data_IF_971609999854
#
_entry.id   IF_971609999854
#
_cell.length_a   1.000
_cell.length_b   1.000
_cell.length_c   1.000
_cell.angle_alpha   90.00
_cell.angle_beta   90.00
_cell.angle_gamma   90.00
#
_symmetry.space_group_name_H-M   'P 1'
#
loop_
_entity.id
_entity.type
_entity.pdbx_description
1 polymer ?
#
# COMPACT_ATOMS: atom_id res chain seq x y z
N UNK A 1 -13.56 -8.30 6.98
CA UNK A 1 -12.07 -8.05 6.28
C UNK A 1 -12.57 -6.41 5.74
N UNK A 2 -13.26 -6.58 4.65
CA UNK A 2 -13.48 -5.36 3.82
C UNK A 2 -13.76 -4.40 5.00
N UNK A 3 -14.03 -3.93 6.54
CA UNK A 3 -14.30 -2.99 7.48
C UNK A 3 -13.08 -2.62 7.43
N UNK A 4 -11.87 -3.29 7.72
CA UNK A 4 -10.26 -2.88 7.98
C UNK A 4 -9.91 -2.23 7.20
N UNK A 5 -9.92 -3.08 5.78
CA UNK A 5 -9.42 -2.11 4.62
C UNK A 5 -10.07 -0.94 4.03
N UNK A 6 -11.24 -0.85 4.56
CA UNK A 6 -12.14 1.14 4.38
C UNK A 6 -11.64 1.57 5.12
N UNK A 7 -11.20 1.05 6.34
CA UNK A 7 -10.74 2.31 7.93
C UNK A 7 -9.39 2.43 7.46
N UNK A 8 -8.85 1.43 6.54
CA UNK A 8 -6.84 1.57 5.87
C UNK A 8 -6.68 2.41 5.02
N UNK A 9 -7.58 2.48 4.06
CA UNK A 9 -7.26 3.31 2.80
C UNK A 9 -7.78 4.36 3.34
N UNK A 10 -8.40 4.76 4.05
CA UNK A 10 -9.20 6.36 4.89
C UNK A 10 -7.88 6.79 5.57
N UNK A 11 -7.36 6.00 6.71
CA UNK A 11 -6.10 6.68 7.06
C UNK A 11 -5.11 7.30 6.04
N UNK A 12 -4.76 6.08 5.62
CA UNK A 12 -3.32 6.43 4.21
C UNK A 12 -3.70 7.47 3.94
N UNK A 13 -5.15 7.86 3.32
CA UNK A 13 -5.45 8.85 2.29
C UNK A 13 -5.49 10.39 3.43
N UNK A 14 -5.83 10.00 4.13
CA UNK A 14 -5.75 11.53 5.82
C UNK A 14 -4.06 11.41 5.63
N UNK A 15 -2.99 10.90 6.27
CA UNK A 15 -1.45 10.79 6.24
C UNK A 15 -1.29 11.46 4.90
N UNK A 16 -1.73 11.01 3.64
CA UNK A 16 -0.97 11.31 2.27
C UNK A 16 -1.33 12.99 2.19
N UNK A 17 -2.48 13.26 2.41
CA UNK A 17 -3.22 15.17 2.75
C UNK A 17 -2.57 15.38 3.86
N UNK A 18 -2.22 14.68 5.20
CA UNK A 18 -1.38 15.45 6.18
C UNK A 18 0.08 14.55 6.67
N UNK A 19 0.77 14.43 6.44
CA UNK A 19 1.99 13.83 7.15
C UNK A 19 2.33 14.68 8.16
N UNK A 20 2.18 15.76 8.29
CA UNK A 20 2.35 16.94 9.72
C UNK A 20 1.72 16.24 11.18
N UNK A 21 0.41 15.76 10.16
CA UNK A 21 -0.58 15.28 11.86
C UNK A 21 -0.34 13.85 11.60
N UNK A 22 -0.21 13.32 10.93
CA UNK A 22 0.49 11.20 11.59
C UNK A 22 1.32 11.22 11.76
N UNK A 23 2.53 12.27 11.96
CA UNK A 23 3.22 11.49 12.49
C UNK A 23 3.38 12.41 14.37
N UNK A 24 2.34 12.43 14.46
CA UNK A 24 1.99 13.26 16.03
C UNK A 24 1.60 11.46 16.30
N UNK A 25 0.67 10.70 16.01
CA UNK A 25 0.18 9.51 16.26
C UNK A 25 1.94 8.59 16.05
N UNK A 26 2.19 8.75 15.45
CA UNK A 26 4.12 7.45 15.59
C UNK A 26 4.51 8.11 16.83
N UNK A 27 4.60 9.49 17.38
CA UNK A 27 5.32 10.02 18.24
C UNK A 27 4.55 9.54 20.01
N UNK A 28 3.70 9.78 19.57
CA UNK A 28 2.62 8.75 20.85
C UNK A 28 2.96 7.53 21.59
N UNK A 29 3.08 6.65 19.96
CA UNK A 29 3.53 5.28 19.90
C UNK A 29 4.73 5.06 20.46
N UNK A 30 6.21 5.71 19.69
CA UNK A 30 7.54 5.76 20.50
C UNK A 30 7.48 7.04 20.08
N UNK A 31 8.00 7.34 21.90
CA UNK A 31 8.26 8.94 22.43
C UNK A 31 9.80 9.18 21.72
N UNK A 32 10.42 8.55 21.84
CA UNK A 32 11.91 8.61 21.27
C UNK A 32 12.14 8.94 19.71
N UNK A 33 11.21 9.37 19.03
CA UNK A 33 11.33 9.48 17.51
C UNK A 33 12.16 10.98 17.89
N UNK A 34 12.55 11.22 16.07
CA UNK A 34 13.40 12.43 15.75
C UNK A 34 12.01 12.94 15.22
N UNK A 35 10.45 14.00 15.68
CA UNK A 35 9.50 14.13 15.04
C UNK A 35 10.23 14.80 13.60
N UNK A 36 11.13 15.91 13.38
CA UNK A 36 11.51 16.46 12.19
C UNK A 36 11.82 15.22 11.07
N UNK A 37 12.76 14.36 11.78
CA UNK A 37 13.40 13.84 11.44
C UNK A 37 12.25 12.72 10.75
N UNK A 38 11.38 12.06 11.07
CA UNK A 38 10.61 11.34 10.61
C UNK A 38 9.71 11.76 9.37
N UNK A 39 9.08 13.22 9.94
CA UNK A 39 8.08 13.97 9.16
C UNK A 39 8.75 13.40 7.78
N UNK A 40 9.83 13.96 7.51
CA UNK A 40 10.72 13.76 6.14
C UNK A 40 10.91 12.69 6.01
N UNK A 41 11.20 11.27 6.57
CA UNK A 41 11.22 10.30 6.08
C UNK A 41 9.55 9.82 5.63
N UNK A 42 8.55 9.89 6.20
CA UNK A 42 7.73 9.65 5.94
C UNK A 42 7.27 10.41 4.52
N UNK A 43 6.85 11.54 4.04
CA UNK A 43 7.09 12.34 3.06
C UNK A 43 7.78 11.80 1.88
N UNK A 44 9.26 11.04 2.13
CA UNK A 44 10.12 10.77 1.08
C UNK A 44 9.47 9.24 0.84
N UNK A 45 8.92 8.36 1.74
CA UNK A 45 8.67 7.27 1.55
C UNK A 45 6.72 7.07 0.38
N UNK A 46 6.06 8.28 1.06
CA UNK A 46 4.97 8.39 0.49
C UNK A 46 5.01 8.73 -1.04
N UNK A 47 6.31 9.83 -0.98
CA UNK A 47 6.49 10.10 -2.37
C UNK A 47 7.12 9.25 -3.49
N UNK A 48 7.99 8.01 -3.21
CA UNK A 48 9.05 7.64 -3.90
C UNK A 48 7.72 5.96 -4.17
N UNK A 49 7.39 5.74 -3.24
CA UNK A 49 6.94 4.48 -2.98
C UNK A 49 5.09 4.00 -2.79
N UNK A 50 4.35 4.97 -1.98
CA UNK A 50 3.12 4.96 -2.15
C UNK A 50 2.24 5.52 -3.23
N UNK A 51 2.63 6.78 -3.87
CA UNK A 51 2.00 7.37 -4.78
C UNK A 51 2.79 7.57 -6.18
N UNK A 52 2.90 5.87 -6.38
CA UNK A 52 3.49 5.86 -7.47
C UNK A 52 2.46 6.00 -9.02
N UNK A 53 2.61 6.01 -10.31
CA UNK A 53 2.38 6.03 -11.39
C UNK A 53 1.14 4.86 -11.36
N UNK A 54 1.54 3.76 -10.79
CA UNK A 54 0.34 2.19 -10.94
C UNK A 54 -0.71 2.83 -10.10
N UNK A 55 -0.47 3.46 -8.38
CA UNK A 55 -1.03 4.03 -7.88
C UNK A 55 -2.36 5.11 -8.01
N UNK A 56 -1.74 6.07 -8.79
CA UNK A 56 -2.76 6.73 -9.54
C UNK A 56 -3.64 6.23 -10.73
N UNK A 57 -3.76 5.07 -11.44
CA UNK A 57 -4.11 4.75 -11.90
C UNK A 57 -4.76 3.27 -11.62
N UNK A 58 -4.69 2.80 -10.51
CA UNK A 58 -5.30 1.59 -9.97
C UNK A 58 -6.14 2.09 -8.62
N UNK A 59 -5.91 2.51 -7.51
CA UNK A 59 -5.85 3.25 -6.64
C UNK A 59 -5.16 2.39 -5.16
N UNK A 60 -5.30 2.72 -4.28
CA UNK A 60 -4.68 2.41 -3.15
C UNK A 60 -4.96 1.06 -3.31
N UNK A 61 -3.51 -0.10 -2.63
CA UNK A 61 -4.16 -1.43 -2.75
C UNK A 61 -4.01 -2.12 -3.69
N UNK A 62 -4.67 -1.78 -5.05
CA UNK A 62 -4.86 -2.33 -6.10
C UNK A 62 -3.52 -3.73 -6.77
N UNK A 63 -4.22 -4.72 -6.96
CA UNK A 63 -2.88 -5.27 -7.51
C UNK A 63 -3.44 -5.95 -8.92
N UNK A 64 -3.07 -5.89 -9.91
CA UNK A 64 -3.35 -6.44 -11.16
C UNK A 64 -3.19 -7.40 -11.58
N UNK A 65 -4.25 -8.61 -12.04
CA UNK A 65 -4.18 -9.99 -12.13
C UNK A 65 -2.62 -10.35 -12.90
N UNK A 66 -2.20 -9.74 -14.02
CA UNK A 66 -1.08 -9.95 -14.79
C UNK A 66 0.27 -9.63 -14.05
N UNK A 67 0.55 -8.51 -13.37
CA UNK A 67 1.72 -7.95 -12.73
C UNK A 67 1.40 -8.87 -11.70
N UNK A 68 0.76 -9.35 -10.51
CA UNK A 68 1.15 -10.24 -9.68
C UNK A 68 1.29 -11.91 -10.62
N UNK A 69 0.59 -12.47 -11.99
CA UNK A 69 1.83 -13.43 -12.02
C UNK A 69 2.37 -13.45 -12.92
N UNK A 70 3.06 -12.57 -13.52
CA UNK A 70 4.32 -12.12 -13.59
C UNK A 70 5.80 -12.36 -12.56
N UNK A 71 5.17 -11.44 -11.62
CA UNK A 71 5.80 -11.97 -10.05
C UNK A 71 5.89 -13.04 -9.54
N UNK A 72 4.77 -13.97 -9.64
CA UNK A 72 4.84 -15.41 -8.93
C UNK A 72 5.23 -16.43 -9.87
N UNK A 73 5.63 -15.81 -11.35
CA UNK A 73 6.43 -16.89 -12.39
C UNK A 73 8.12 -16.18 -11.96
N UNK A 74 8.31 -15.07 -11.69
CA UNK A 74 9.64 -14.96 -11.62
C UNK A 74 10.15 -15.53 -10.25
N UNK A 75 9.59 -15.62 -9.19
CA UNK A 75 9.49 -15.78 -7.81
C UNK A 75 9.94 -17.81 -8.32
N UNK A 76 9.23 -18.09 -8.62
CA UNK A 76 8.74 -19.90 -9.04
C UNK A 76 10.45 -20.01 -9.92
N UNK A 77 10.84 -19.24 -10.71
CA UNK A 77 11.95 -19.32 -11.43
C UNK A 77 13.37 -19.08 -10.90
N UNK A 78 12.94 -18.23 -10.05
CA UNK A 78 14.29 -17.37 -9.23
C UNK A 78 14.93 -18.69 -7.76
N UNK A 79 13.82 -19.40 -7.65
CA UNK A 79 13.80 -20.25 -6.31
C UNK A 79 13.73 -21.75 -7.06
N UNK A 80 13.56 -21.90 -7.79
CA UNK A 80 13.40 -23.65 -8.43
C UNK A 80 12.04 -24.51 -7.85
N UNK A 81 10.87 -23.38 -7.65
CA UNK A 81 9.88 -23.98 -6.91
C UNK A 81 9.10 -24.62 -7.67
N UNK A 82 8.25 -26.13 -7.24
CA UNK A 82 7.96 -26.68 -7.82
C UNK A 82 6.12 -26.82 -9.08
N UNK A 83 5.61 -25.10 -9.44
CA UNK A 83 4.33 -25.03 -9.36
C UNK A 83 4.13 -22.77 -9.45
N UNK A 84 3.65 -22.68 -10.21
CA UNK A 84 3.26 -21.50 -10.18
C UNK A 84 1.91 -21.17 -9.92
N UNK A 85 1.16 -20.93 -8.82
CA UNK A 85 -0.08 -20.86 -8.50
C UNK A 85 -0.73 -19.50 -9.69
N UNK A 86 -2.18 -19.71 -9.45
CA UNK A 86 -3.10 -18.30 -9.84
C UNK A 86 -2.89 -17.38 -9.43
N UNK A 87 -2.50 -15.71 -9.60
CA UNK A 87 -2.93 -14.91 -8.85
C UNK A 87 -4.17 -14.76 -8.21
N UNK A 88 -5.43 -15.32 -8.47
CA UNK A 88 -6.36 -15.48 -7.78
C UNK A 88 -6.51 -16.05 -7.03
N UNK A 89 -5.76 -16.62 -6.39
CA UNK A 89 -5.44 -17.85 -5.00
C UNK A 89 -4.74 -17.43 -4.13
N UNK A 90 -4.06 -16.23 -4.57
CA UNK A 90 -3.41 -15.15 -3.38
C UNK A 90 -3.51 -14.51 -2.97
N UNK A 91 -4.49 -13.26 -4.07
CA UNK A 91 -5.31 -11.96 -4.10
C UNK A 91 -6.38 -12.12 -4.48
N UNK A 92 -7.36 -11.69 -3.59
CA UNK A 92 -8.54 -11.52 -3.25
C UNK A 92 -9.42 -9.78 -3.19
N UNK A 93 -9.61 -9.55 -4.42
CA UNK A 93 -9.77 -8.02 -4.79
C UNK A 93 -11.22 -7.66 -3.92
N UNK A 94 -12.08 -8.62 -4.04
CA UNK A 94 -13.57 -8.42 -3.41
C UNK A 94 -13.41 -7.88 -2.37
N UNK A 95 -12.20 -8.15 -1.07
CA UNK A 95 -12.13 -7.37 0.13
C UNK A 95 -11.79 -5.46 -0.02
N UNK A 96 -11.49 -4.67 -1.19
CA UNK A 96 -10.71 -3.66 -1.56
C UNK A 96 -12.22 -2.72 -1.56
N UNK A 97 -11.53 -1.49 -1.02
CA UNK A 97 -12.66 -0.51 -1.09
C UNK A 97 -13.00 -0.29 -2.59
N UNK A 98 -14.23 0.20 -3.02
CA UNK A 98 -14.37 0.80 -4.45
C UNK A 98 -13.84 1.29 -4.80
N UNK A 99 -12.99 1.33 -6.31
CA UNK A 99 -12.28 2.02 -7.02
C UNK A 99 -12.37 3.33 -6.33
N UNK A 100 -13.18 4.20 -6.09
CA UNK A 100 -13.47 5.79 -6.06
C UNK A 100 -12.99 6.49 -4.72
N UNK A 101 -13.19 5.16 -3.48
CA UNK A 101 -12.93 5.20 -2.05
C UNK A 101 -11.50 5.33 -2.33
N UNK A 102 -10.20 4.52 -2.85
CA UNK A 102 -9.50 3.99 -2.61
C UNK A 102 -8.03 4.72 -4.18
N UNK A 103 -9.23 5.86 -5.22
CA UNK A 103 -8.19 6.46 -5.73
C UNK A 103 -7.66 8.34 -5.21
N UNK A 104 -6.70 8.27 -5.66
CA UNK A 104 -5.86 9.42 -5.20
C UNK A 104 -6.26 10.57 -5.94
N UNK A 105 -6.86 11.68 -5.63
CA UNK A 105 -7.06 12.86 -6.40
C UNK A 105 -5.26 13.94 -6.81
#
# INVERSE_FOLDING_TARGET
MAGLLRAFNKALKETIANPDAAIAYVKERDPLINVALETRRLKLALESSVITPEVKANGLGAVTGERLQRSLAETVEAYGLPATPKAGDLFNAAFLPAAAERALK
#
